data_IF_124582892218
#
_entry.id   IF_124582892218
#
_cell.length_a   1.000
_cell.length_b   1.000
_cell.length_c   1.000
_cell.angle_alpha   90.00
_cell.angle_beta   90.00
_cell.angle_gamma   90.00
#
_symmetry.space_group_name_H-M   'P 1'
#
loop_
_entity.id
_entity.type
_entity.pdbx_description
1 polymer ?
#
# COMPACT_ATOMS: atom_id res chain seq x y z
N UNK A 1 10.58 22.40 12.67
CA UNK A 1 10.71 20.88 12.36
C UNK A 1 12.42 21.23 12.17
N UNK A 2 12.94 20.55 13.19
CA UNK A 2 14.24 20.07 12.87
C UNK A 2 14.88 18.75 11.88
N UNK A 3 16.03 19.21 11.17
CA UNK A 3 16.43 18.16 9.68
C UNK A 3 16.15 16.87 9.97
N UNK A 4 16.53 16.67 11.32
CA UNK A 4 16.68 14.80 11.92
C UNK A 4 15.10 14.56 11.90
N UNK A 5 14.40 15.08 12.74
CA UNK A 5 13.08 14.51 12.71
C UNK A 5 12.30 14.41 11.09
N UNK A 6 12.54 15.06 10.12
CA UNK A 6 12.03 14.99 9.32
C UNK A 6 12.63 14.13 8.15
N UNK A 7 13.71 13.73 8.12
CA UNK A 7 14.33 12.27 8.01
C UNK A 7 13.71 11.28 8.35
N UNK A 8 14.07 11.06 9.70
CA UNK A 8 12.84 10.06 10.29
C UNK A 8 11.37 9.78 9.87
N UNK A 9 10.71 10.86 9.33
CA UNK A 9 9.43 10.84 9.23
C UNK A 9 9.39 10.44 7.84
N UNK A 10 10.40 10.65 7.16
CA UNK A 10 10.04 10.31 5.77
C UNK A 10 10.19 8.75 5.48
N UNK A 11 11.56 8.24 6.55
CA UNK A 11 12.04 6.96 6.36
C UNK A 11 11.06 5.95 6.92
N UNK A 12 10.17 6.29 8.16
CA UNK A 12 9.09 6.15 8.29
C UNK A 12 7.94 5.64 7.59
N UNK A 13 7.87 6.79 6.69
CA UNK A 13 6.64 6.60 5.60
C UNK A 13 7.02 5.63 4.96
N UNK A 14 7.87 5.72 4.26
CA UNK A 14 8.73 5.05 3.39
C UNK A 14 8.66 3.48 3.25
N UNK A 15 9.22 3.09 4.91
CA UNK A 15 9.24 1.31 5.14
C UNK A 15 8.19 1.24 5.50
N UNK A 16 6.85 2.02 6.21
CA UNK A 16 5.28 1.27 5.96
C UNK A 16 4.87 1.45 4.67
N UNK A 17 5.08 1.97 3.52
CA UNK A 17 4.62 1.81 1.88
C UNK A 17 5.22 0.86 1.77
N UNK A 18 6.56 -0.04 2.09
CA UNK A 18 7.05 -0.90 1.12
C UNK A 18 6.44 -2.10 1.96
N UNK A 19 6.27 -1.80 3.36
CA UNK A 19 5.72 -3.45 4.03
C UNK A 19 3.81 -2.81 3.38
N UNK A 20 3.29 -1.99 3.46
CA UNK A 20 1.86 -2.19 2.88
C UNK A 20 1.93 -3.25 1.58
N UNK A 21 2.62 -2.34 0.54
CA UNK A 21 3.03 -2.94 -0.94
C UNK A 21 2.88 -4.15 -1.03
N UNK A 22 3.93 -4.70 0.04
CA UNK A 22 4.23 -6.32 0.44
C UNK A 22 3.44 -7.40 0.71
N UNK A 23 2.67 -6.63 1.56
CA UNK A 23 1.37 -7.16 2.00
C UNK A 23 -0.03 -7.00 1.12
N UNK A 24 -0.11 -6.08 0.04
CA UNK A 24 -0.72 -6.49 -1.15
C UNK A 24 -1.06 -7.99 -1.57
N UNK A 25 0.56 -8.26 -2.04
CA UNK A 25 0.97 -9.31 -2.75
C UNK A 25 0.95 -10.69 -2.10
N UNK A 26 0.88 -10.36 -0.68
CA UNK A 26 0.84 -11.60 -0.08
C UNK A 26 -0.57 -11.93 0.51
N UNK A 27 -1.67 -11.08 0.71
CA UNK A 27 -2.97 -10.73 1.10
C UNK A 27 -3.65 -12.08 0.29
N UNK A 28 -3.29 -12.09 -1.32
CA UNK A 28 -4.21 -13.56 -1.90
C UNK A 28 -3.57 -14.41 -1.24
N UNK A 29 -2.67 -15.18 -1.12
CA UNK A 29 -1.89 -15.94 -0.27
C UNK A 29 -2.85 -16.35 0.94
N UNK A 30 -3.10 -15.45 1.72
CA UNK A 30 -3.85 -16.17 2.93
C UNK A 30 -5.03 -15.70 2.52
N UNK A 31 -5.79 -15.12 1.55
CA UNK A 31 -6.92 -15.32 0.66
C UNK A 31 -7.09 -16.74 0.80
N UNK A 32 -5.98 -17.67 -0.14
CA UNK A 32 -6.15 -18.51 -0.74
C UNK A 32 -6.66 -19.99 -0.40
N UNK A 33 -5.84 -19.62 1.21
CA UNK A 33 -5.33 -20.24 2.48
C UNK A 33 -6.67 -20.98 3.47
N UNK A 34 -7.21 -19.52 3.13
CA UNK A 34 -8.87 -19.35 4.40
C UNK A 34 -9.40 -20.04 3.22
N UNK A 35 -9.83 -19.45 2.43
CA UNK A 35 -10.63 -20.50 1.03
C UNK A 35 -10.45 -21.91 0.86
N UNK A 36 -9.06 -22.57 0.54
CA UNK A 36 -9.08 -24.46 0.62
C UNK A 36 -9.28 -24.81 1.84
N UNK A 37 -9.83 -24.38 2.93
CA UNK A 37 -10.59 -25.01 4.17
C UNK A 37 -11.75 -24.96 4.06
N UNK A 38 -12.62 -24.33 3.28
CA UNK A 38 -14.00 -23.70 3.20
C UNK A 38 -15.09 -25.27 1.86
N UNK A 39 -13.88 -25.80 1.42
CA UNK A 39 -14.94 -27.17 0.44
C UNK A 39 -14.48 -26.60 -1.02
N UNK A 40 -14.18 -27.56 -2.08
CA UNK A 40 -13.49 -27.10 -3.21
C UNK A 40 -14.73 -27.18 -4.49
N UNK A 41 -15.56 -26.51 -5.13
CA UNK A 41 -16.54 -26.24 -5.94
C UNK A 41 -15.76 -25.68 -6.74
N UNK A 42 -15.10 -26.07 -8.00
CA UNK A 42 -14.60 -24.66 -8.92
C UNK A 42 -15.69 -23.96 -9.47
N UNK A 43 -16.74 -23.73 -9.28
CA UNK A 43 -17.33 -22.18 -9.73
C UNK A 43 -17.30 -21.23 -8.50
N UNK A 44 -16.74 -21.39 -7.27
CA UNK A 44 -16.27 -20.93 -6.13
C UNK A 44 -14.94 -20.47 -6.28
N UNK A 45 -13.86 -21.19 -7.24
CA UNK A 45 -12.50 -20.61 -7.07
C UNK A 45 -12.66 -19.73 -8.38
N UNK A 46 -13.34 -19.78 -9.22
CA UNK A 46 -13.32 -18.56 -10.22
C UNK A 46 -13.91 -17.34 -9.69
N UNK A 47 -14.85 -16.83 -9.24
CA UNK A 47 -15.30 -16.29 -8.47
C UNK A 47 -14.48 -15.37 -7.01
N UNK A 48 -14.07 -16.21 -6.51
CA UNK A 48 -12.28 -15.81 -5.68
C UNK A 48 -11.55 -15.28 -6.78
N UNK A 49 -10.78 -15.88 -7.49
CA UNK A 49 -9.50 -15.14 -8.76
C UNK A 49 -10.22 -13.74 -8.90
N UNK A 50 -11.63 -13.54 -9.22
CA UNK A 50 -11.70 -12.43 -9.81
C UNK A 50 -11.82 -11.14 -8.66
N UNK A 51 -12.50 -11.68 -7.67
CA UNK A 51 -12.47 -11.08 -6.27
C UNK A 51 -11.69 -10.51 -5.55
N UNK A 52 -10.33 -11.38 -5.79
CA UNK A 52 -8.86 -11.30 -5.08
C UNK A 52 -8.12 -9.78 -6.34
N UNK A 53 -8.54 -10.44 -7.71
CA UNK A 53 -8.11 -9.35 -8.36
C UNK A 53 -8.35 -8.07 -8.74
N UNK A 54 -9.86 -7.98 -7.97
CA UNK A 54 -10.88 -6.74 -8.23
C UNK A 54 -10.16 -6.01 -6.69
N UNK A 55 -9.92 -6.81 -5.35
CA UNK A 55 -9.42 -6.68 -4.24
C UNK A 55 -8.17 -6.02 -4.14
N UNK A 56 -7.52 -6.50 -5.23
CA UNK A 56 -5.78 -6.14 -5.41
C UNK A 56 -5.84 -5.16 -5.40
N UNK A 57 -6.75 -4.76 -6.90
CA UNK A 57 -6.50 -3.32 -8.04
C UNK A 57 -7.13 -2.31 -7.27
N UNK A 58 -8.14 -2.35 -6.00
CA UNK A 58 -8.68 -1.41 -5.75
C UNK A 58 -7.59 -0.96 -4.49
N UNK A 59 -7.24 -2.30 -3.70
CA UNK A 59 -6.37 -1.74 -2.77
C UNK A 59 -5.06 -0.48 -3.41
N UNK A 60 -4.57 -1.70 -4.36
CA UNK A 60 -3.30 -0.87 -4.91
C UNK A 60 -3.34 0.40 -5.46
N UNK A 61 -4.41 0.81 -6.03
CA UNK A 61 -4.77 1.97 -6.38
C UNK A 61 -4.86 3.01 -5.41
N UNK A 62 -5.33 2.67 -4.06
CA UNK A 62 -5.59 3.44 -2.47
C UNK A 62 -3.93 4.26 -2.23
N UNK A 63 -3.46 2.35 -2.35
CA UNK A 63 -1.91 2.86 -1.70
C UNK A 63 -1.40 3.68 -2.60
N UNK A 64 -1.53 3.57 -3.93
CA UNK A 64 -1.22 4.18 -5.29
C UNK A 64 -1.32 5.75 -4.74
N UNK A 65 -2.81 6.37 -4.82
CA UNK A 65 -2.80 7.68 -4.51
C UNK A 65 -2.65 8.05 -3.19
N UNK A 66 -2.82 7.60 -1.88
CA UNK A 66 -1.96 8.16 -0.93
C UNK A 66 -0.79 7.90 -0.80
N UNK A 67 0.40 7.26 -1.91
CA UNK A 67 1.76 8.01 -1.87
C UNK A 67 1.90 8.55 -3.16
N UNK A 68 1.33 9.39 -4.17
CA UNK A 68 1.51 10.18 -4.94
C UNK A 68 1.19 11.44 -4.21
N UNK A 69 -0.18 11.48 -3.39
CA UNK A 69 -0.62 13.01 -2.56
C UNK A 69 0.98 12.96 -1.28
N UNK A 70 1.46 12.04 -0.26
CA UNK A 70 2.32 11.64 0.56
C UNK A 70 3.43 13.06 -0.21
N UNK A 71 4.04 12.35 -1.34
CA UNK A 71 5.30 12.59 -2.13
C UNK A 71 5.08 14.04 -2.82
N UNK A 72 3.88 14.46 -3.02
CA UNK A 72 3.42 16.29 -3.43
C UNK A 72 3.85 16.95 -2.37
N UNK A 73 3.34 16.46 -0.88
CA UNK A 73 3.15 16.97 -0.07
C UNK A 73 4.69 17.11 0.56
N UNK A 74 5.16 16.29 0.75
CA UNK A 74 6.98 16.19 1.25
C UNK A 74 7.30 17.03 0.23
N UNK A 75 7.05 16.97 -0.90
CA UNK A 75 8.32 17.93 -1.73
C UNK A 75 7.57 19.07 -1.60
N UNK A 76 6.45 19.89 -1.61
CA UNK A 76 5.99 20.82 -1.68
C UNK A 76 6.45 21.42 0.05
N UNK A 77 6.59 20.78 1.01
CA UNK A 77 7.12 21.66 2.36
C UNK A 77 8.67 21.36 2.24
N UNK A 78 9.18 20.32 1.66
CA UNK A 78 10.74 20.74 1.33
C UNK A 78 10.75 21.83 0.75
N UNK A 79 10.73 21.88 -0.28
CA UNK A 79 10.51 23.69 -1.34
C UNK A 79 9.79 24.62 -0.34
N UNK A 80 9.00 25.05 0.16
CA UNK A 80 9.10 25.96 0.98
C UNK A 80 10.08 26.00 1.95
N UNK A 81 10.68 25.12 2.61
CA UNK A 81 11.82 25.14 3.92
C UNK A 81 12.64 25.91 3.29
N UNK A 82 12.47 25.30 2.13
CA UNK A 82 14.63 26.20 1.57
C UNK A 82 14.18 27.20 0.86
N UNK A 83 13.19 27.79 0.44
CA UNK A 83 12.96 29.11 0.50
C UNK A 83 12.92 30.10 1.46
N UNK A 84 12.62 29.62 2.55
CA UNK A 84 12.43 30.54 3.93
C UNK A 84 14.02 30.21 4.65
N UNK A 85 15.15 30.24 4.26
CA UNK A 85 16.57 30.39 4.58
C UNK A 85 16.94 30.89 3.61
#
# INVERSE_FOLDING_TARGET
MTKDNYYRFVTIGLTSSVIGFILLFFSTNFGTLMADKGGSDPAMYHIRIESYINSFVVSGGILFGIGLVTLILTHYIKMTYTKGQ
#
